data_IF_517877767968
#
_entry.id   IF_517877767968
#
_cell.length_a   1.000
_cell.length_b   1.000
_cell.length_c   1.000
_cell.angle_alpha   90.00
_cell.angle_beta   90.00
_cell.angle_gamma   90.00
#
_symmetry.space_group_name_H-M   'P 1'
#
loop_
_entity.id
_entity.type
_entity.pdbx_description
1 polymer ?
#
# COMPACT_ATOMS: atom_id res chain seq x y z
N UNK A 1 14.96 75.98 -5.17
CA UNK A 1 14.14 74.49 -4.24
C UNK A 1 13.78 73.77 -5.69
N UNK A 2 14.93 72.67 -6.49
CA UNK A 2 14.80 72.03 -7.43
C UNK A 2 13.56 70.71 -7.22
N UNK A 3 12.09 71.13 -7.75
CA UNK A 3 10.90 69.64 -7.80
C UNK A 3 11.21 69.45 -9.20
N UNK A 4 12.18 68.01 -8.70
CA UNK A 4 12.23 67.05 -9.65
C UNK A 4 10.82 66.68 -10.23
N UNK A 5 9.92 66.77 -11.40
CA UNK A 5 8.57 65.95 -11.65
C UNK A 5 9.10 64.60 -12.29
N UNK A 6 8.79 64.08 -11.45
CA UNK A 6 8.78 62.49 -11.87
C UNK A 6 8.01 62.59 -13.25
N UNK A 7 8.72 61.41 -14.33
CA UNK A 7 8.29 61.43 -15.98
C UNK A 7 7.41 60.21 -15.92
N UNK A 8 6.31 60.70 -16.74
CA UNK A 8 5.51 59.39 -17.10
C UNK A 8 6.37 58.23 -17.88
N UNK A 9 7.29 58.38 -18.46
CA UNK A 9 8.40 57.36 -18.14
C UNK A 9 8.92 56.78 -17.63
N UNK A 10 9.33 56.76 -16.69
CA UNK A 10 10.23 56.77 -15.05
C UNK A 10 8.70 56.10 -14.29
N UNK A 11 7.82 56.40 -13.95
CA UNK A 11 6.25 55.64 -13.92
C UNK A 11 5.97 53.76 -14.43
N UNK A 12 6.21 54.79 -15.53
CA UNK A 12 5.96 53.06 -16.76
C UNK A 12 7.39 52.10 -16.46
N UNK A 13 8.30 52.43 -16.72
CA UNK A 13 9.34 51.83 -16.20
C UNK A 13 9.37 50.82 -14.79
N UNK A 14 9.16 52.15 -14.01
CA UNK A 14 9.02 51.50 -12.06
C UNK A 14 7.79 50.06 -12.23
N UNK A 15 6.53 50.92 -13.23
CA UNK A 15 5.34 49.34 -13.12
C UNK A 15 5.78 48.13 -13.73
N UNK A 16 6.82 48.20 -15.21
CA UNK A 16 7.41 47.39 -15.53
C UNK A 16 8.19 46.61 -15.00
N UNK A 17 8.53 46.78 -14.26
CA UNK A 17 9.91 45.86 -13.09
C UNK A 17 9.20 45.99 -12.07
N UNK A 18 7.88 46.37 -11.46
CA UNK A 18 7.31 46.00 -10.46
C UNK A 18 6.64 44.36 -10.99
N UNK A 19 5.63 44.58 -12.11
CA UNK A 19 4.80 43.55 -12.60
C UNK A 19 6.10 42.48 -12.87
N UNK A 20 7.82 42.65 -13.22
CA UNK A 20 8.36 41.91 -13.88
C UNK A 20 8.62 40.83 -12.20
N UNK A 21 8.81 41.79 -11.55
CA UNK A 21 9.32 41.31 -10.57
C UNK A 21 8.34 39.99 -9.67
N UNK A 22 6.93 41.17 -9.51
CA UNK A 22 5.92 40.29 -9.10
C UNK A 22 5.37 38.72 -9.92
N UNK A 23 5.54 38.79 -11.16
CA UNK A 23 5.75 37.49 -11.71
C UNK A 23 6.71 36.29 -11.50
N UNK A 24 7.68 36.89 -11.52
CA UNK A 24 9.10 36.14 -11.21
C UNK A 24 8.48 35.51 -9.69
N UNK A 25 8.12 36.50 -8.29
CA UNK A 25 7.95 35.81 -6.98
C UNK A 25 6.85 34.84 -7.61
N UNK A 26 5.50 35.41 -8.06
CA UNK A 26 4.60 34.20 -8.40
C UNK A 26 4.69 32.86 -8.73
N UNK A 27 5.40 32.66 -9.95
CA UNK A 27 6.44 31.75 -10.31
C UNK A 27 7.04 30.66 -9.33
N UNK A 28 7.76 31.47 -8.66
CA UNK A 28 8.93 30.75 -7.55
C UNK A 28 7.58 30.34 -6.77
N UNK A 29 6.76 31.10 -5.71
CA UNK A 29 5.65 30.34 -5.17
C UNK A 29 4.75 29.37 -5.55
N UNK A 30 4.16 29.30 -6.83
CA UNK A 30 3.90 28.21 -7.62
C UNK A 30 4.63 27.21 -7.50
N UNK A 31 5.71 27.42 -8.13
CA UNK A 31 6.54 25.95 -8.04
C UNK A 31 6.79 25.54 -6.70
N UNK A 32 7.33 26.48 -5.38
CA UNK A 32 7.38 25.32 -3.97
C UNK A 32 5.55 24.75 -4.18
N UNK A 33 4.75 25.42 -3.97
CA UNK A 33 3.87 25.02 -3.59
C UNK A 33 3.84 23.70 -4.33
N UNK A 34 3.47 23.38 -5.60
CA UNK A 34 3.68 22.21 -6.49
C UNK A 34 4.88 21.30 -6.27
N UNK A 35 5.78 21.86 -5.24
CA UNK A 35 7.05 20.43 -5.00
C UNK A 35 6.61 20.05 -3.84
N UNK A 36 6.05 21.36 -2.70
CA UNK A 36 5.18 20.52 -1.33
C UNK A 36 3.75 19.96 -1.53
N UNK A 37 3.32 19.69 -2.36
CA UNK A 37 2.37 19.27 -2.72
C UNK A 37 2.32 17.64 -3.24
N UNK A 38 3.38 17.71 -3.83
CA UNK A 38 3.80 16.30 -4.37
C UNK A 38 4.81 15.60 -3.13
N UNK A 39 5.54 16.20 -2.57
CA UNK A 39 6.62 16.04 -1.29
C UNK A 39 5.23 15.40 -0.58
N UNK A 40 4.29 16.07 -0.10
CA UNK A 40 3.11 15.26 0.58
C UNK A 40 2.83 14.38 0.41
N UNK A 41 2.53 14.12 -0.80
CA UNK A 41 1.68 13.23 -1.95
C UNK A 41 2.45 11.91 -1.77
N UNK A 42 3.69 11.84 -1.54
CA UNK A 42 4.97 10.77 -1.81
C UNK A 42 4.36 10.12 -0.45
N UNK A 43 4.56 11.27 0.72
CA UNK A 43 4.71 10.92 1.96
C UNK A 43 3.56 10.21 2.47
N UNK A 44 2.05 10.66 2.14
CA UNK A 44 1.19 10.20 2.80
C UNK A 44 0.95 8.55 2.16
N UNK A 45 1.53 8.35 0.46
CA UNK A 45 1.40 7.05 0.06
C UNK A 45 2.61 6.08 0.39
N UNK A 46 3.75 6.41 1.05
CA UNK A 46 4.64 5.94 2.02
C UNK A 46 3.96 5.35 3.44
N UNK A 47 3.38 6.00 3.59
CA UNK A 47 2.54 6.00 5.48
C UNK A 47 1.81 5.33 5.11
N UNK A 48 0.70 4.84 3.99
CA UNK A 48 -0.16 4.05 3.68
C UNK A 48 0.41 2.63 3.85
N UNK A 49 1.38 2.44 3.01
CA UNK A 49 2.08 0.96 2.48
C UNK A 49 2.49 0.69 4.14
N UNK A 50 2.93 1.62 4.66
CA UNK A 50 3.62 1.09 6.15
C UNK A 50 2.99 0.63 7.05
N UNK A 51 1.31 1.76 7.17
CA UNK A 51 0.56 1.10 7.74
C UNK A 51 -0.18 -0.65 7.49
N UNK A 52 -0.32 -0.64 6.21
CA UNK A 52 -0.82 -2.34 5.72
C UNK A 52 0.17 -3.33 6.12
N UNK A 53 1.37 -2.91 5.71
CA UNK A 53 2.53 -4.17 6.18
C UNK A 53 2.68 -4.42 8.14
N UNK A 54 2.26 -2.99 8.81
CA UNK A 54 2.32 -3.08 10.75
C UNK A 54 0.98 -4.18 10.72
N UNK A 55 -0.22 -3.75 9.78
CA UNK A 55 -1.59 -4.07 9.69
C UNK A 55 -1.27 -5.67 9.42
N UNK A 56 -0.56 -6.13 8.53
CA UNK A 56 -0.42 -7.88 8.09
C UNK A 56 0.62 -8.27 8.75
N UNK A 57 1.54 -7.90 9.38
CA UNK A 57 2.35 -8.35 10.77
C UNK A 57 1.53 -8.63 12.01
N UNK A 58 0.73 -7.84 12.14
CA UNK A 58 -0.11 -8.32 13.45
C UNK A 58 -0.99 -8.94 13.44
N UNK A 59 -1.78 -8.88 12.43
CA UNK A 59 -2.24 -10.50 11.90
C UNK A 59 -1.84 -11.56 11.62
N UNK A 60 -0.50 -11.92 11.19
CA UNK A 60 0.15 -12.98 11.37
C UNK A 60 0.50 -13.46 12.62
N UNK A 61 1.37 -12.58 13.34
CA UNK A 61 1.44 -12.45 14.57
C UNK A 61 0.02 -13.14 15.42
N UNK A 62 -0.98 -12.66 15.00
CA UNK A 62 -2.17 -13.12 16.10
C UNK A 62 -2.81 -14.52 15.56
N UNK A 63 -1.91 -15.09 14.59
CA UNK A 63 -2.62 -16.73 13.96
C UNK A 63 -2.46 -17.52 15.24
N UNK A 64 -3.26 -18.55 14.85
CA UNK A 64 -3.29 -19.85 15.72
C UNK A 64 -2.27 -20.70 15.90
N UNK A 65 -1.63 -21.06 16.76
CA UNK A 65 -0.45 -22.09 16.91
C UNK A 65 -0.24 -22.92 15.79
N UNK A 66 0.62 -23.33 15.52
CA UNK A 66 0.41 -24.81 14.63
C UNK A 66 -0.21 -25.98 14.70
N UNK A 67 -0.88 -26.31 16.03
CA UNK A 67 -1.35 -27.49 16.02
C UNK A 67 -2.97 -27.40 16.18
N UNK A 68 -3.71 -26.10 15.97
CA UNK A 68 -5.06 -25.29 15.94
C UNK A 68 -5.13 -26.09 15.08
N UNK A 69 -6.33 -27.07 15.02
CA UNK A 69 -6.99 -27.33 13.58
C UNK A 69 -7.50 -26.42 12.83
N UNK A 70 -8.01 -25.10 13.38
CA UNK A 70 -9.03 -23.71 12.72
C UNK A 70 -7.12 -23.11 11.75
N UNK A 71 -6.17 -23.56 12.04
CA UNK A 71 -4.69 -23.32 11.32
C UNK A 71 -5.27 -23.01 10.03
N UNK A 72 -4.78 -22.12 8.91
CA UNK A 72 -5.20 -22.50 7.46
C UNK A 72 -4.38 -21.39 7.22
N UNK A 73 -3.22 -21.44 5.90
CA UNK A 73 -2.04 -20.43 6.11
C UNK A 73 -1.79 -21.51 4.33
N UNK A 74 -1.85 -20.37 3.14
CA UNK A 74 -1.69 -20.38 2.10
C UNK A 74 -1.01 -19.33 1.88
N UNK A 75 -0.37 -19.56 0.71
CA UNK A 75 0.34 -18.37 -0.79
C UNK A 75 0.39 -18.91 -1.86
N UNK A 76 -0.56 -18.43 -3.07
CA UNK A 76 -0.44 -18.55 -4.29
C UNK A 76 0.65 -17.50 -4.75
N UNK A 77 1.49 -18.16 -5.64
CA UNK A 77 2.17 -17.07 -6.39
C UNK A 77 1.60 -16.54 -7.54
N UNK A 78 2.26 -15.28 -7.93
CA UNK A 78 1.88 -14.72 -9.07
C UNK A 78 1.89 -15.60 -10.42
N UNK A 79 1.01 -15.74 -11.46
CA UNK A 79 0.45 -16.25 -12.26
C UNK A 79 0.66 -15.49 -13.38
N UNK A 80 2.02 -15.16 -13.84
CA UNK A 80 2.72 -14.57 -15.20
C UNK A 80 2.71 -12.83 -14.77
N UNK A 81 3.19 -12.95 -15.76
CA UNK A 81 3.34 -10.92 -16.25
C UNK A 81 1.90 -10.06 -16.15
N UNK A 82 0.67 -10.86 -16.35
CA UNK A 82 -0.30 -10.16 -16.33
C UNK A 82 -1.12 -10.14 -14.73
N UNK A 83 -0.55 -11.12 -14.24
CA UNK A 83 -0.76 -10.92 -12.59
C UNK A 83 0.41 -11.05 -11.37
N UNK A 84 1.42 -9.84 -11.95
CA UNK A 84 2.21 -10.43 -10.37
C UNK A 84 2.24 -10.06 -9.52
N UNK A 85 0.98 -10.53 -8.90
CA UNK A 85 0.73 -10.53 -7.41
C UNK A 85 0.62 -11.81 -6.58
N UNK A 86 1.06 -11.73 -5.51
CA UNK A 86 0.93 -13.20 -4.67
C UNK A 86 -0.43 -12.81 -3.90
N UNK A 87 -1.48 -13.90 -3.78
CA UNK A 87 -2.42 -14.20 -3.21
C UNK A 87 -1.57 -14.77 -1.80
N UNK A 88 -2.22 -14.09 -0.66
CA UNK A 88 -1.97 -14.56 0.81
C UNK A 88 -3.51 -15.02 1.64
N UNK A 89 -3.60 -15.75 2.14
CA UNK A 89 -4.58 -16.24 2.66
C UNK A 89 -4.38 -16.90 4.14
N UNK A 90 -4.69 -16.79 5.15
CA UNK A 90 -4.48 -16.97 6.57
C UNK A 90 -5.12 -16.97 7.80
N UNK A 91 -5.37 -17.80 8.47
CA UNK A 91 -6.44 -17.59 9.68
C UNK A 91 -5.86 -16.25 10.92
N UNK A 92 -6.45 -15.93 11.28
CA UNK A 92 -5.95 -14.87 12.81
C UNK A 92 -7.11 -14.97 13.49
N UNK A 93 -6.64 -14.37 14.95
CA UNK A 93 -7.52 -13.98 15.72
C UNK A 93 -8.13 -12.53 15.82
N UNK A 94 -9.38 -12.52 15.74
CA UNK A 94 -9.88 -10.88 16.47
C UNK A 94 -8.93 -10.42 17.35
N UNK A 95 -8.22 -9.15 17.64
CA UNK A 95 -7.91 -8.35 18.44
C UNK A 95 -8.84 -8.51 19.91
N UNK A 96 -8.24 -8.88 21.24
CA UNK A 96 -9.08 -9.47 22.40
C UNK A 96 -9.10 -10.77 22.49
N UNK A 97 -8.90 -12.02 21.75
CA UNK A 97 -9.07 -13.19 21.99
C UNK A 97 -9.81 -14.10 21.11
N UNK A 98 -10.97 -13.25 20.05
CA UNK A 98 -12.59 -13.91 19.75
C UNK A 98 -12.19 -14.92 18.99
N UNK A 99 -13.00 -15.11 17.75
CA UNK A 99 -13.51 -15.95 17.02
C UNK A 99 -12.10 -16.13 15.91
N UNK A 100 -12.08 -17.27 15.51
CA UNK A 100 -10.74 -17.17 14.32
C UNK A 100 -11.62 -16.77 13.04
N UNK A 101 -10.95 -16.51 11.95
CA UNK A 101 -11.34 -15.72 11.00
C UNK A 101 -10.02 -15.65 9.87
N UNK A 102 -10.55 -16.16 8.68
CA UNK A 102 -9.83 -16.72 7.39
C UNK A 102 -9.42 -14.65 6.74
N UNK A 103 -8.40 -14.53 6.23
CA UNK A 103 -8.27 -13.24 5.85
C UNK A 103 -7.33 -13.70 5.03
N UNK A 104 -8.05 -12.77 3.78
CA UNK A 104 -7.21 -13.37 2.28
C UNK A 104 -7.02 -11.64 1.49
N UNK A 105 -5.76 -11.46 1.45
CA UNK A 105 -5.46 -10.38 0.68
C UNK A 105 -4.90 -10.70 -0.64
N UNK A 106 -5.34 -9.98 -1.38
CA UNK A 106 -5.41 -10.48 -2.95
C UNK A 106 -5.09 -8.53 -3.42
N UNK A 107 -4.85 -8.46 -5.11
CA UNK A 107 -4.42 -7.12 -5.69
C UNK A 107 -5.72 -7.54 -6.56
N UNK A 108 -6.65 -6.68 -6.80
CA UNK A 108 -7.59 -6.45 -7.78
C UNK A 108 -7.01 -5.61 -9.10
N UNK A 109 -6.90 -5.85 -10.09
CA UNK A 109 -5.71 -5.27 -11.42
C UNK A 109 -6.90 -3.71 -11.54
N UNK A 110 -6.33 -2.66 -11.88
CA UNK A 110 -6.74 -1.45 -12.39
C UNK A 110 -7.57 -1.63 -13.69
N UNK A 111 -8.67 -1.31 -14.09
CA UNK A 111 -8.75 -1.90 -15.82
C UNK A 111 -8.21 -0.60 -16.41
N UNK A 112 -8.13 0.56 -15.94
CA UNK A 112 -8.27 1.86 -16.42
C UNK A 112 -6.14 2.03 -16.29
N UNK A 113 -5.43 1.17 -15.62
CA UNK A 113 -4.33 1.54 -15.10
C UNK A 113 -3.33 -0.06 -15.49
N UNK A 114 -3.09 -0.27 -16.45
CA UNK A 114 -2.49 -1.67 -16.62
C UNK A 114 -1.13 -1.74 -15.93
N UNK A 115 -0.77 -2.21 -15.09
CA UNK A 115 -0.04 -3.08 -14.41
C UNK A 115 0.11 -2.25 -12.94
N UNK A 116 -0.95 -1.88 -12.92
CA UNK A 116 -1.42 -1.35 -11.43
C UNK A 116 -2.58 -1.98 -10.69
N UNK A 117 -2.97 -2.20 -9.12
CA UNK A 117 -4.06 -2.64 -9.11
C UNK A 117 -4.35 -1.93 -7.80
N UNK A 118 -5.43 -2.56 -6.50
CA UNK A 118 -5.95 -2.49 -5.23
C UNK A 118 -5.69 -3.56 -4.39
N UNK A 119 -5.12 -3.73 -3.78
CA UNK A 119 -4.96 -4.20 -2.64
C UNK A 119 -6.07 -4.36 -1.90
N UNK A 120 -7.02 -5.54 -1.96
CA UNK A 120 -8.04 -6.21 -1.09
C UNK A 120 -7.69 -6.73 0.14
N UNK A 121 -8.78 -6.55 1.28
CA UNK A 121 -8.66 -7.49 2.18
C UNK A 121 -9.87 -8.06 2.31
N UNK A 122 -9.81 -9.30 2.36
CA UNK A 122 -11.26 -10.03 2.47
C UNK A 122 -11.32 -10.69 4.33
N UNK A 123 -12.83 -10.71 4.64
CA UNK A 123 -12.59 -11.42 6.10
C UNK A 123 -13.86 -12.80 5.87
N UNK A 124 -13.42 -13.33 6.12
CA UNK A 124 -14.62 -14.86 6.65
C UNK A 124 -14.48 -15.32 7.83
N UNK A 125 -15.34 -15.86 8.59
CA UNK A 125 -15.82 -16.35 9.50
C UNK A 125 -15.23 -17.60 9.24
N UNK A 126 -14.87 -18.52 9.95
CA UNK A 126 -14.30 -19.68 10.01
C UNK A 126 -15.48 -20.54 11.13
N UNK A 127 -16.64 -21.43 11.26
CA UNK A 127 -16.41 -21.62 9.64
C UNK A 127 -17.24 -21.03 9.19
N UNK A 128 -17.32 -20.78 7.93
CA UNK A 128 -18.44 -19.79 7.33
C UNK A 128 -19.25 -20.56 6.87
N UNK A 129 -20.82 -19.28 6.94
CA UNK A 129 -22.42 -20.38 6.85
C UNK A 129 -22.33 -20.38 5.22
N UNK A 130 -22.69 -21.45 4.50
CA UNK A 130 -23.72 -21.57 3.46
C UNK A 130 -23.72 -19.90 2.25
N UNK A 131 -22.89 -19.34 1.83
CA UNK A 131 -23.03 -17.88 1.28
C UNK A 131 -23.38 -18.41 0.09
N UNK A 132 -25.00 -17.72 -0.38
CA UNK A 132 -25.29 -17.47 -1.91
C UNK A 132 -24.25 -17.14 -2.79
N UNK A 133 -24.42 -17.50 -4.33
CA UNK A 133 -23.20 -16.57 -5.07
C UNK A 133 -23.12 -14.81 -5.61
N UNK A 134 -24.59 -14.72 -5.07
CA UNK A 134 -24.35 -13.09 -5.32
C UNK A 134 -24.83 -12.29 -4.32
N UNK A 135 -23.58 -12.68 -3.04
CA UNK A 135 -24.25 -11.51 -1.68
C UNK A 135 -22.59 -10.60 -2.11
N UNK A 136 -23.30 -9.40 -2.03
CA UNK A 136 -22.45 -8.32 -2.15
C UNK A 136 -21.19 -8.11 -1.04
N UNK A 137 -21.34 -8.62 0.05
CA UNK A 137 -20.17 -8.99 1.29
C UNK A 137 -19.15 -10.08 0.72
N UNK A 138 -19.06 -10.42 -0.92
CA UNK A 138 -17.88 -10.71 -1.30
C UNK A 138 -16.92 -10.05 -2.27
N UNK A 139 -17.06 -8.69 -2.19
CA UNK A 139 -16.06 -7.72 -2.57
C UNK A 139 -15.32 -7.77 -1.35
N UNK A 140 -13.82 -8.03 -1.48
CA UNK A 140 -12.90 -7.34 -0.23
C UNK A 140 -12.48 -5.68 -0.40
N UNK A 141 -12.59 -5.76 0.93
CA UNK A 141 -12.31 -4.32 1.36
C UNK A 141 -10.59 -3.89 0.56
N UNK A 142 -10.96 -2.68 -0.33
CA UNK A 142 -10.32 -2.06 -0.80
C UNK A 142 -8.77 -1.20 0.67
N UNK A 143 -8.01 -1.85 0.83
CA UNK A 143 -6.71 -1.32 1.54
C UNK A 143 -5.72 -0.67 1.09
N UNK A 144 -5.74 -0.56 -0.66
CA UNK A 144 -4.22 0.55 -0.69
C UNK A 144 -4.35 0.06 -2.40
N UNK A 145 -4.30 1.25 -2.93
CA UNK A 145 -4.41 1.89 -4.34
C UNK A 145 -3.15 1.66 -5.05
N UNK A 146 -2.95 1.63 -6.48
CA UNK A 146 -1.65 1.91 -6.88
C UNK A 146 -0.30 1.23 -6.84
N UNK A 147 -1.00 -0.33 -6.34
CA UNK A 147 -0.09 -1.22 -6.12
C UNK A 147 0.36 -1.58 -7.51
N UNK A 148 1.92 -1.43 -7.65
CA UNK A 148 2.72 -2.46 -8.40
C UNK A 148 3.29 -3.67 -8.42
N UNK A 149 3.66 -4.04 -7.43
CA UNK A 149 4.00 -5.11 -6.28
C UNK A 149 3.21 -5.83 -4.96
N UNK A 150 3.28 -6.79 -5.13
CA UNK A 150 2.72 -7.66 -3.84
C UNK A 150 3.15 -8.85 -4.03
N UNK A 151 4.46 -9.01 -3.00
CA UNK A 151 5.05 -10.24 -2.98
C UNK A 151 5.11 -10.61 -1.28
N UNK A 152 4.75 -12.37 -1.21
CA UNK A 152 4.78 -12.80 -0.03
C UNK A 152 5.59 -14.16 -0.40
N UNK A 153 6.77 -14.29 0.42
CA UNK A 153 7.84 -15.23 0.60
C UNK A 153 8.03 -15.98 2.58
N UNK A 154 8.23 -17.29 1.93
CA UNK A 154 7.17 -18.17 3.34
C UNK A 154 9.30 -18.61 3.87
N UNK A 155 9.70 -18.86 4.95
CA UNK A 155 10.72 -19.44 5.58
C UNK A 155 10.02 -20.82 5.78
N UNK A 156 10.77 -21.75 5.25
CA UNK A 156 10.79 -23.32 5.37
C UNK A 156 11.58 -23.76 6.88
N UNK A 157 12.44 -23.08 7.28
CA UNK A 157 13.59 -23.36 7.65
C UNK A 157 14.89 -23.23 7.03
N UNK A 158 14.93 -23.67 6.15
CA UNK A 158 15.82 -23.86 4.87
C UNK A 158 16.39 -22.62 3.94
N UNK A 159 14.62 -22.44 3.04
CA UNK A 159 14.73 -21.82 2.18
C UNK A 159 13.69 -20.56 2.08
N UNK A 160 13.89 -19.56 1.27
CA UNK A 160 12.74 -18.96 1.21
C UNK A 160 11.87 -18.93 -0.10
N UNK A 161 10.44 -19.66 0.12
CA UNK A 161 9.63 -19.86 -1.24
C UNK A 161 8.68 -18.49 -1.04
N UNK A 162 7.89 -18.77 -2.83
CA UNK A 162 7.04 -18.05 -3.30
C UNK A 162 5.94 -18.49 -3.32
N UNK A 163 5.56 -19.32 -3.01
CA UNK A 163 4.45 -20.81 -2.59
C UNK A 163 4.40 -21.16 -1.51
N UNK A 164 2.93 -21.50 -0.58
CA UNK A 164 3.11 -21.86 -0.06
C UNK A 164 1.57 -22.86 0.48
N UNK A 165 1.35 -24.34 0.94
CA UNK A 165 0.53 -25.06 0.86
C UNK A 165 -0.08 -25.20 2.23
N UNK A 166 -1.47 -25.72 2.24
CA UNK A 166 -1.75 -25.68 3.34
C UNK A 166 -1.15 -27.17 4.29
N UNK A 167 -1.24 -27.14 5.12
CA UNK A 167 -0.98 -28.10 6.24
C UNK A 167 0.37 -28.02 7.16
N UNK A 168 1.43 -27.14 7.13
CA UNK A 168 2.84 -26.77 8.09
C UNK A 168 2.51 -25.11 7.80
N UNK A 169 2.84 -24.71 9.21
CA UNK A 169 3.27 -23.29 8.80
C UNK A 169 4.44 -22.78 9.20
N UNK A 170 5.03 -21.54 7.97
CA UNK A 170 6.66 -21.38 7.74
C UNK A 170 6.74 -20.54 9.39
N UNK A 171 8.23 -20.77 9.17
CA UNK A 171 9.01 -20.13 10.55
C UNK A 171 8.93 -19.09 9.90
N UNK A 172 8.84 -18.33 9.05
CA UNK A 172 8.58 -16.82 8.92
C UNK A 172 8.21 -16.33 7.83
N UNK A 173 7.95 -15.29 7.63
CA UNK A 173 6.67 -14.75 6.02
C UNK A 173 7.29 -12.91 6.13
N UNK A 174 8.19 -13.09 5.19
CA UNK A 174 8.49 -11.72 4.45
C UNK A 174 7.14 -11.33 3.54
N UNK A 175 6.92 -9.88 3.66
CA UNK A 175 5.85 -9.35 2.76
C UNK A 175 6.42 -8.06 2.11
N UNK A 176 6.51 -8.04 0.71
CA UNK A 176 7.38 -7.04 0.15
C UNK A 176 5.66 -6.06 -0.83
N UNK A 177 6.09 -4.79 -0.81
CA UNK A 177 4.71 -4.05 -1.21
C UNK A 177 5.39 -3.43 -1.92
N UNK A 178 5.19 -2.75 -3.42
CA UNK A 178 5.65 -2.06 -4.15
C UNK A 178 4.23 -1.00 -4.74
N UNK A 179 4.43 0.67 -4.28
CA UNK A 179 3.03 1.26 -4.58
C UNK A 179 3.76 2.46 -6.03
N UNK A 180 3.06 2.87 -6.25
CA UNK A 180 3.54 3.25 -7.11
C UNK A 180 3.50 4.63 -7.22
N UNK A 181 4.70 6.10 -6.64
CA UNK A 181 5.05 6.96 -6.51
C UNK A 181 4.48 8.29 -7.19
N UNK A 182 4.10 8.13 -8.23
CA UNK A 182 3.26 9.51 -9.14
C UNK A 182 4.23 10.14 -9.84
N UNK A 183 5.21 9.38 -9.60
CA UNK A 183 6.66 10.13 -10.60
C UNK A 183 7.36 9.03 -11.58
N UNK A 184 6.41 7.99 -11.76
CA UNK A 184 6.91 6.83 -13.10
C UNK A 184 7.93 5.98 -11.93
N UNK A 185 8.29 6.71 -11.04
CA UNK A 185 8.91 5.40 -9.83
C UNK A 185 7.72 4.30 -8.95
N UNK A 186 8.44 3.33 -8.33
CA UNK A 186 8.07 2.38 -6.92
C UNK A 186 8.54 2.49 -5.75
N UNK A 187 7.94 2.85 -5.04
CA UNK A 187 8.21 2.87 -3.35
C UNK A 187 7.97 1.44 -2.89
N UNK A 188 9.50 1.03 -2.65
CA UNK A 188 9.05 -0.37 -2.10
C UNK A 188 8.88 -0.69 -0.66
N UNK A 189 8.65 -1.23 0.30
CA UNK A 189 8.26 -1.17 1.51
C UNK A 189 8.45 -3.36 1.75
N UNK A 190 8.86 -3.11 2.64
CA UNK A 190 8.99 -4.66 3.06
C UNK A 190 9.00 -5.04 4.57
N UNK A 191 8.58 -5.94 4.85
CA UNK A 191 8.32 -6.52 6.43
C UNK A 191 8.79 -8.01 6.56
N UNK A 192 9.39 -8.14 7.57
CA UNK A 192 9.34 -9.82 7.69
C UNK A 192 8.39 -10.30 9.62
N UNK A 193 7.40 -11.43 9.58
CA UNK A 193 6.92 -11.42 10.18
C UNK A 193 7.06 -13.34 10.99
N UNK A 194 7.31 -13.44 12.10
CA UNK A 194 6.88 -15.10 12.51
C UNK A 194 5.40 -15.28 12.71
N UNK A 195 5.44 -16.24 12.72
CA UNK A 195 4.06 -16.72 13.31
C UNK A 195 4.11 -17.44 14.41
N UNK A 196 3.05 -17.40 14.87
CA UNK A 196 3.07 -18.86 16.54
C UNK A 196 3.57 -20.07 16.28
N UNK A 197 4.93 -20.51 16.61
CA UNK A 197 5.51 -21.64 16.35
C UNK A 197 5.06 -22.48 17.68
N UNK A 198 4.41 -23.68 17.46
CA UNK A 198 3.81 -24.33 19.25
C UNK A 198 5.44 -24.55 19.28
N UNK A 199 5.56 -24.47 20.49
CA UNK A 199 6.51 -24.21 21.84
C UNK A 199 6.79 -26.47 22.03
#
# INVERSE_FOLDING_TARGET
MRRRGVTLLETLVALALTALVLAALEGTVVRAAGARARASAVAERAAAGRSILLRLTTELEAAPVADDPRQRFTVEPAVGPAHPWTMLSFTTYARGGGAAHVVTYRVEPDPSRPGTGTLLRRDRFSPAPPVAPDSTNLAGLPVLGSIRDFRVRCFDGTEWRADWRPGTLPQGVEIGIGVDDGMNGVEELRTAATLPTAR
#
